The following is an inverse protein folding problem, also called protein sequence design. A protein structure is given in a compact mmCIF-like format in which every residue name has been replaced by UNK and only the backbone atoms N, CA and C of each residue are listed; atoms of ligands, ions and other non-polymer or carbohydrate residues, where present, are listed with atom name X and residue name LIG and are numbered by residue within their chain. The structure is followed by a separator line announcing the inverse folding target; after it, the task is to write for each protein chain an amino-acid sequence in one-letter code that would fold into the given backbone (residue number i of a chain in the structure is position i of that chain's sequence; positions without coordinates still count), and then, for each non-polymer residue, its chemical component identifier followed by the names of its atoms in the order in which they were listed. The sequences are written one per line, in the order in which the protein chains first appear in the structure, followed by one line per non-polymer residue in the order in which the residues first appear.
data_IF_768148121215
#
_entry.id   IF_768148121215
#
_cell.length_a   1.000
_cell.length_b   1.000
_cell.length_c   1.000
_cell.angle_alpha   90.00
_cell.angle_beta   90.00
_cell.angle_gamma   90.00
#
_symmetry.space_group_name_H-M   'P 1'
#
loop_
_entity.id
_entity.type
_entity.pdbx_description
1 polymer ?
#
# COMPACT_ATOMS: atom_id res chain seq x y z
N UNK A 1 25.60 10.17 24.06
CA UNK A 1 26.97 9.63 23.95
C UNK A 1 26.36 8.99 22.97
N UNK A 2 26.59 9.08 21.45
CA UNK A 2 26.30 8.22 20.58
C UNK A 2 27.94 7.54 19.94
N UNK A 3 27.81 6.50 20.60
CA UNK A 3 29.30 5.52 20.16
C UNK A 3 28.92 5.29 18.74
N UNK A 4 29.61 5.57 18.23
CA UNK A 4 29.73 4.78 16.52
C UNK A 4 30.40 3.10 16.83
N UNK A 5 29.40 2.42 16.11
CA UNK A 5 29.74 0.77 15.78
C UNK A 5 30.40 0.62 14.40
N UNK A 6 31.51 0.04 13.79
CA UNK A 6 31.58 -0.17 12.59
C UNK A 6 31.45 -1.63 12.21
N UNK A 7 30.40 -1.31 11.34
CA UNK A 7 30.04 -2.52 10.69
C UNK A 7 30.62 -2.94 9.49
N UNK A 8 30.98 -4.26 9.15
CA UNK A 8 31.39 -4.85 8.14
C UNK A 8 30.69 -6.01 7.47
N UNK A 9 30.03 -5.54 6.13
CA UNK A 9 28.76 -6.43 5.75
C UNK A 9 29.67 -6.87 3.64
N UNK A 10 29.17 -7.82 3.61
CA UNK A 10 29.12 -8.48 2.38
C UNK A 10 28.08 -8.74 1.48
N UNK A 11 28.14 -7.67 0.80
CA UNK A 11 26.58 -7.26 -0.49
C UNK A 11 27.57 -7.41 -1.44
N UNK A 12 26.23 -7.59 -2.64
CA UNK A 12 26.56 -7.51 -3.64
C UNK A 12 26.91 -6.59 -4.65
N UNK A 13 27.82 -6.59 -5.30
CA UNK A 13 27.97 -5.28 -6.26
C UNK A 13 27.20 -4.20 -6.55
N UNK A 14 25.95 -5.25 -7.51
CA UNK A 14 24.93 -4.15 -8.14
C UNK A 14 23.96 -3.69 -6.76
N UNK A 15 23.93 -4.65 -5.30
CA UNK A 15 23.37 -3.65 -4.45
C UNK A 15 24.02 -2.19 -3.89
N UNK A 16 25.44 -2.22 -4.11
CA UNK A 16 26.53 -1.54 -3.54
C UNK A 16 26.16 0.11 -4.71
N UNK A 17 25.62 -0.32 -5.72
CA UNK A 17 25.97 0.41 -6.77
C UNK A 17 24.34 1.48 -6.50
N UNK A 18 23.19 0.42 -6.45
CA UNK A 18 22.22 1.32 -5.98
C UNK A 18 21.94 1.90 -4.68
N UNK A 19 22.79 1.59 -3.63
CA UNK A 19 22.59 2.14 -2.37
C UNK A 19 23.55 3.36 -2.75
N UNK A 20 24.79 3.42 -3.41
CA UNK A 20 25.44 4.72 -3.93
C UNK A 20 24.56 5.63 -4.78
N UNK A 21 23.36 5.39 -5.27
CA UNK A 21 22.68 6.30 -6.13
C UNK A 21 21.24 6.76 -5.03
N UNK A 22 20.83 5.72 -4.31
CA UNK A 22 19.63 6.32 -3.31
C UNK A 22 20.83 7.31 -2.21
N UNK A 23 21.99 7.47 -1.52
CA UNK A 23 22.65 8.22 -0.89
C UNK A 23 22.68 9.73 -1.78
N UNK A 24 23.29 9.73 -3.02
CA UNK A 24 23.39 10.81 -3.76
C UNK A 24 21.99 11.37 -4.01
N UNK A 25 20.80 10.58 -4.35
CA UNK A 25 19.68 11.00 -4.43
C UNK A 25 19.20 11.61 -2.95
N UNK A 26 19.40 11.14 -2.07
CA UNK A 26 19.01 11.89 -0.26
C UNK A 26 19.53 12.69 0.01
N UNK A 27 20.60 13.15 -0.53
CA UNK A 27 21.84 14.14 -0.42
C UNK A 27 22.57 13.36 1.31
N UNK A 28 22.61 12.19 1.64
CA UNK A 28 23.07 11.38 2.39
C UNK A 28 24.37 10.76 2.24
N UNK A 29 24.75 10.49 3.40
CA UNK A 29 26.50 9.46 3.00
C UNK A 29 25.85 8.03 2.94
N UNK A 30 26.45 7.40 2.67
CA UNK A 30 26.17 5.99 2.08
C UNK A 30 26.26 5.44 3.57
N UNK A 31 26.85 5.48 4.77
CA UNK A 31 26.52 4.87 5.40
C UNK A 31 25.49 5.08 6.30
N UNK A 32 24.93 6.65 6.55
CA UNK A 32 23.66 7.07 6.74
C UNK A 32 22.14 6.72 5.60
N UNK A 33 22.58 6.30 4.68
CA UNK A 33 21.51 5.82 3.88
C UNK A 33 21.05 4.27 4.61
N UNK A 34 22.34 3.50 4.77
CA UNK A 34 22.41 1.98 5.31
C UNK A 34 21.56 2.10 6.00
N UNK A 35 21.68 2.88 7.16
CA UNK A 35 21.10 2.60 8.48
C UNK A 35 19.88 2.89 8.65
N UNK A 36 19.69 4.26 7.86
CA UNK A 36 17.73 4.50 7.93
C UNK A 36 16.99 3.52 7.28
N UNK A 37 18.05 3.01 5.97
CA UNK A 37 16.84 1.44 5.31
C UNK A 37 16.53 0.36 6.37
N UNK A 38 17.71 0.27 7.14
CA UNK A 38 18.29 -0.73 8.38
C UNK A 38 17.03 -0.42 9.56
N UNK A 39 16.97 0.91 9.26
CA UNK A 39 15.78 0.99 10.70
C UNK A 39 14.58 1.06 10.12
N UNK A 40 14.51 1.70 9.56
CA UNK A 40 13.20 1.82 8.34
C UNK A 40 12.49 0.07 8.44
N UNK A 41 13.63 -0.38 7.96
CA UNK A 41 13.46 -2.20 7.40
C UNK A 41 12.97 -2.77 9.00
N UNK A 42 13.81 -2.68 9.88
CA UNK A 42 13.66 -3.50 11.52
C UNK A 42 12.20 -2.91 12.44
N UNK A 43 12.31 -1.29 11.36
CA UNK A 43 10.90 -0.54 12.09
C UNK A 43 9.13 -0.45 11.85
N UNK A 44 9.25 -1.24 10.59
CA UNK A 44 8.55 -1.57 9.84
C UNK A 44 7.70 -2.82 10.17
N UNK A 45 8.35 -3.64 11.03
CA UNK A 45 7.97 -4.99 11.97
C UNK A 45 6.87 -4.07 12.98
N UNK A 46 6.09 -3.72 12.57
CA UNK A 46 4.87 -2.94 13.17
C UNK A 46 4.02 -2.61 11.78
N UNK A 47 3.07 -3.27 11.45
CA UNK A 47 1.86 -3.33 10.68
C UNK A 47 1.53 -1.65 10.59
N UNK A 48 1.31 -1.08 9.55
CA UNK A 48 0.96 0.77 9.97
C UNK A 48 -0.47 0.28 10.64
N UNK A 49 -0.27 1.03 12.03
CA UNK A 49 -1.66 1.43 12.76
C UNK A 49 -2.48 1.64 11.77
N UNK A 50 -3.10 0.60 11.41
CA UNK A 50 -4.57 0.71 10.48
C UNK A 50 -4.85 1.86 11.72
N UNK A 51 -5.16 3.04 11.07
CA UNK A 51 -6.51 4.16 11.46
C UNK A 51 -7.77 3.65 11.58
N UNK A 52 -7.86 2.90 12.12
CA UNK A 52 -9.40 2.39 12.07
C UNK A 52 -10.42 3.27 12.62
N UNK A 53 -10.29 4.85 12.88
CA UNK A 53 -10.49 5.86 13.24
C UNK A 53 -11.69 6.06 11.68
N UNK A 54 -11.64 5.41 10.88
CA UNK A 54 -12.24 5.94 9.50
C UNK A 54 -12.80 4.13 8.97
N UNK A 55 -12.51 3.13 9.58
CA UNK A 55 -13.50 2.29 9.80
C UNK A 55 -14.74 2.41 10.70
N UNK A 56 -15.46 3.17 9.87
CA UNK A 56 -17.30 3.14 10.03
C UNK A 56 -17.53 1.88 10.14
N UNK A 57 -18.20 1.45 11.33
CA UNK A 57 -18.80 0.01 11.15
C UNK A 57 -20.07 0.34 10.76
N UNK A 58 -19.90 0.47 9.29
CA UNK A 58 -21.41 0.33 9.14
C UNK A 58 -22.66 -0.99 9.45
N UNK A 59 -22.86 -0.11 10.44
CA UNK A 59 -23.86 -0.80 11.03
C UNK A 59 -24.95 -1.24 10.34
N UNK A 60 -25.59 -2.11 9.26
CA UNK A 60 -26.85 -2.75 9.27
C UNK A 60 -27.55 -1.98 8.31
N UNK A 61 -27.10 -0.55 8.31
CA UNK A 61 -28.35 0.41 7.47
C UNK A 61 -27.72 0.80 6.24
N UNK A 62 -26.67 0.23 5.82
CA UNK A 62 -25.89 0.70 4.45
C UNK A 62 -26.12 -0.87 3.22
N UNK A 63 -26.59 -1.84 3.73
CA UNK A 63 -27.43 -2.77 2.84
C UNK A 63 -28.36 -2.30 2.02
N UNK A 64 -29.43 -1.32 2.62
CA UNK A 64 -30.16 -0.70 1.76
C UNK A 64 -29.99 0.45 0.50
N UNK A 65 -29.11 0.66 0.83
CA UNK A 65 -28.26 1.58 -0.54
C UNK A 65 -27.73 1.23 -1.53
N UNK A 66 -27.24 -0.47 -1.28
CA UNK A 66 -26.91 -0.97 -2.64
C UNK A 66 -28.17 -1.81 -3.43
N UNK A 67 -29.16 -1.88 -2.47
CA UNK A 67 -30.43 -2.69 -2.86
C UNK A 67 -31.12 -1.95 -4.34
N UNK A 68 -30.32 -2.34 -5.34
CA UNK A 68 -31.03 -1.86 -6.88
C UNK A 68 -33.00 -1.04 -6.89
N UNK A 69 -33.09 -0.12 -7.47
CA UNK A 69 -34.73 0.34 -6.93
C UNK A 69 -35.01 -0.90 -7.56
N UNK A 70 -36.54 -0.97 -7.71
CA UNK A 70 -37.46 -1.69 -8.62
C UNK A 70 -37.12 -1.07 -10.09
N UNK A 71 -37.04 0.06 -10.08
CA UNK A 71 -36.79 0.76 -11.24
C UNK A 71 -35.45 0.25 -12.13
N UNK A 72 -34.64 0.37 -11.34
CA UNK A 72 -33.18 -0.21 -11.85
C UNK A 72 -33.38 -1.26 -12.52
N UNK A 73 -33.81 -2.24 -11.30
CA UNK A 73 -34.00 -3.76 -11.45
C UNK A 73 -35.16 -3.51 -12.65
N UNK A 74 -36.07 -3.20 -12.55
CA UNK A 74 -37.27 -3.47 -14.82
C UNK A 74 -35.85 -2.91 -16.12
N UNK A 75 -35.36 -1.73 -15.63
CA UNK A 75 -34.38 -1.48 -16.44
C UNK A 75 -33.11 -2.73 -17.02
N UNK A 76 -32.43 -2.76 -15.90
CA UNK A 76 -31.64 -4.11 -16.35
C UNK A 76 -32.11 -5.28 -17.24
N UNK A 77 -33.60 -5.89 -16.86
CA UNK A 77 -34.14 -6.88 -17.51
C UNK A 77 -35.16 -6.44 -18.83
N UNK A 78 -34.99 -5.42 -18.80
CA UNK A 78 -35.04 -4.53 -20.25
C UNK A 78 -34.34 -4.50 -21.35
N UNK A 79 -33.30 -4.70 -20.87
CA UNK A 79 -31.56 -4.11 -21.75
C UNK A 79 -31.54 -5.87 -21.81
N UNK A 80 -31.60 -6.35 -20.78
CA UNK A 80 -31.01 -7.83 -21.07
C UNK A 80 -32.17 -8.76 -21.89
N UNK A 81 -33.67 -8.21 -21.85
CA UNK A 81 -34.30 -9.13 -22.96
C UNK A 81 -33.89 -8.60 -24.23
N UNK A 82 -33.53 -7.55 -24.31
CA UNK A 82 -33.35 -6.81 -25.62
C UNK A 82 -32.10 -7.46 -26.62
N UNK A 83 -31.41 -7.99 -25.55
CA UNK A 83 -29.72 -7.93 -25.97
C UNK A 83 -30.01 -9.54 -26.57
N UNK A 84 -31.10 -10.52 -25.51
CA UNK A 84 -31.73 -11.98 -25.84
C UNK A 84 -32.23 -12.00 -27.22
N UNK A 85 -32.90 -10.89 -28.05
CA UNK A 85 -33.14 -10.83 -29.31
C UNK A 85 -32.85 -10.70 -30.64
N UNK A 86 -31.48 -10.46 -30.36
CA UNK A 86 -30.36 -10.55 -31.49
C UNK A 86 -29.54 -12.64 -31.50
N UNK A 87 -30.21 -13.56 -31.69
CA UNK A 87 -30.08 -14.45 -32.30
C UNK A 87 -31.08 -14.70 -33.77
#
# INVERSE_FOLDING_TARGET
MTGTVSLTIKIDPALKETLKSFAIEHNTTLSDEVCQRLQSSLGTSQPPAIDSQHTEEHSESEEASLQLTSSELKQIRALLKKQKKKK
#
